data_IF_160818500777
#
_entry.id   IF_160818500777
#
_cell.length_a   1.000
_cell.length_b   1.000
_cell.length_c   1.000
_cell.angle_alpha   90.00
_cell.angle_beta   90.00
_cell.angle_gamma   90.00
#
_symmetry.space_group_name_H-M   'P 1'
#
loop_
_entity.id
_entity.type
_entity.pdbx_description
1 polymer ?
#
# COMPACT_ATOMS: atom_id res chain seq x y z
N UNK A 1 50.21 71.12 68.06
CA UNK A 1 51.17 70.10 67.24
C UNK A 1 50.17 68.94 66.79
N UNK A 2 49.18 69.25 65.34
CA UNK A 2 48.61 68.45 65.12
C UNK A 2 48.59 68.06 63.71
N UNK A 3 49.28 67.38 62.99
CA UNK A 3 49.91 66.79 61.60
C UNK A 3 48.45 66.73 60.47
N UNK A 4 48.69 67.87 59.57
CA UNK A 4 48.19 67.89 57.93
C UNK A 4 47.48 66.60 57.86
N UNK A 5 46.29 66.83 57.32
CA UNK A 5 45.66 65.89 56.89
C UNK A 5 45.42 66.03 55.28
N UNK A 6 46.36 65.10 54.15
CA UNK A 6 46.02 65.52 52.76
C UNK A 6 45.42 65.03 52.19
N UNK A 7 44.04 66.05 51.89
CA UNK A 7 43.26 65.63 50.91
C UNK A 7 43.45 65.31 49.10
N UNK A 8 43.38 64.06 48.99
CA UNK A 8 43.93 63.18 47.50
C UNK A 8 42.29 63.18 47.07
N UNK A 9 42.20 64.47 46.06
CA UNK A 9 41.05 64.86 45.07
C UNK A 9 40.92 63.57 44.41
N UNK A 10 40.22 62.37 44.20
CA UNK A 10 39.70 61.28 43.57
C UNK A 10 38.98 61.92 41.65
N UNK A 11 39.81 61.99 41.00
CA UNK A 11 39.78 62.15 39.74
C UNK A 11 38.05 61.01 38.77
N UNK A 12 37.98 61.71 38.56
CA UNK A 12 36.82 60.67 38.04
C UNK A 12 37.47 60.04 36.60
N UNK A 13 37.38 59.10 36.20
CA UNK A 13 37.93 58.67 34.57
C UNK A 13 36.64 59.19 33.44
N UNK A 14 37.13 59.36 32.41
CA UNK A 14 35.81 59.84 31.56
C UNK A 14 35.59 58.13 30.45
N UNK A 15 33.97 58.27 30.48
CA UNK A 15 33.35 57.02 29.99
C UNK A 15 34.05 56.22 28.81
N UNK A 16 33.92 55.19 28.71
CA UNK A 16 34.56 54.21 27.38
C UNK A 16 33.51 54.80 26.69
N UNK A 17 34.30 54.78 25.19
CA UNK A 17 33.61 54.83 24.03
C UNK A 17 32.92 53.77 23.02
N UNK A 18 31.87 53.18 23.33
CA UNK A 18 31.24 52.20 22.30
C UNK A 18 31.34 51.79 20.97
N UNK A 19 32.47 51.22 20.80
CA UNK A 19 32.90 51.35 18.90
C UNK A 19 31.82 50.04 18.73
N UNK A 20 31.20 50.21 17.79
CA UNK A 20 29.91 49.37 17.15
C UNK A 20 30.29 48.35 16.01
N UNK A 21 30.42 47.22 16.62
CA UNK A 21 31.34 45.93 16.46
C UNK A 21 29.99 45.44 15.63
N UNK A 22 29.20 45.86 14.68
CA UNK A 22 27.87 45.39 13.99
C UNK A 22 27.76 45.25 12.81
N UNK A 23 28.97 45.76 11.61
CA UNK A 23 28.82 45.32 10.23
C UNK A 23 29.28 43.83 10.03
N UNK A 24 30.10 43.36 10.27
CA UNK A 24 30.76 42.25 9.96
C UNK A 24 29.63 41.01 9.94
N UNK A 25 29.18 40.67 10.99
CA UNK A 25 28.19 39.54 11.66
C UNK A 25 26.94 39.12 10.16
N UNK A 26 26.65 40.21 9.75
CA UNK A 26 25.07 39.73 9.17
C UNK A 26 25.75 39.21 7.31
N UNK A 27 26.92 39.65 6.60
CA UNK A 27 27.62 39.59 5.39
C UNK A 27 27.57 37.77 5.77
N UNK A 28 28.16 37.59 6.85
CA UNK A 28 28.90 35.92 6.75
C UNK A 28 26.93 34.90 7.10
N UNK A 29 26.48 35.96 7.70
CA UNK A 29 24.85 34.82 7.60
C UNK A 29 23.81 35.03 6.66
N UNK A 30 24.05 36.12 5.56
CA UNK A 30 23.26 36.14 5.03
C UNK A 30 24.00 34.77 3.58
N UNK A 31 24.99 34.74 3.53
CA UNK A 31 25.49 33.91 2.33
C UNK A 31 24.54 32.38 2.49
N UNK A 32 25.51 32.05 4.15
CA UNK A 32 25.13 30.55 4.17
C UNK A 32 23.52 30.41 4.54
N UNK A 33 22.71 31.30 5.07
CA UNK A 33 20.93 31.19 5.04
C UNK A 33 21.20 31.04 3.61
N UNK A 34 21.29 32.17 2.58
CA UNK A 34 20.86 31.92 0.86
C UNK A 34 21.29 30.68 0.34
N UNK A 35 22.42 29.84 0.99
CA UNK A 35 22.86 28.92 0.08
C UNK A 35 22.07 27.31 1.17
N UNK A 36 21.79 27.49 2.05
CA UNK A 36 20.81 27.03 2.60
C UNK A 36 19.14 26.73 2.11
N UNK A 37 19.11 27.90 1.95
CA UNK A 37 17.25 28.26 1.32
C UNK A 37 17.22 27.90 -0.59
N UNK A 38 18.76 27.45 -1.02
CA UNK A 38 18.96 26.98 -2.26
C UNK A 38 18.79 25.75 -2.12
N UNK A 39 19.61 24.89 -1.32
CA UNK A 39 19.80 23.67 -1.31
C UNK A 39 18.12 23.18 -0.54
N UNK A 40 17.47 23.82 0.52
CA UNK A 40 16.42 23.44 0.64
C UNK A 40 15.40 23.30 -0.21
N UNK A 41 14.56 24.68 -0.89
CA UNK A 41 14.21 25.45 -1.82
C UNK A 41 14.62 23.98 -3.14
N UNK A 42 15.60 23.77 -3.63
CA UNK A 42 15.93 23.16 -4.75
C UNK A 42 16.16 21.53 -4.45
N UNK A 43 15.74 21.42 -3.46
CA UNK A 43 14.86 19.54 -2.90
C UNK A 43 14.10 19.88 -2.76
N UNK A 44 13.09 20.95 -2.37
CA UNK A 44 11.50 20.63 -1.76
C UNK A 44 11.12 20.80 -3.60
N UNK A 45 11.09 21.91 -4.46
CA UNK A 45 11.24 21.82 -5.81
C UNK A 45 11.64 20.50 -6.46
N UNK A 46 12.61 19.40 -6.68
CA UNK A 46 13.28 18.45 -7.12
C UNK A 46 12.17 17.50 -6.12
N UNK A 47 11.82 17.13 -4.90
CA UNK A 47 10.56 16.78 -3.92
C UNK A 47 9.54 16.39 -4.80
N UNK A 48 9.19 18.01 -4.83
CA UNK A 48 8.09 18.11 -5.28
C UNK A 48 7.64 17.81 -7.07
N UNK A 49 8.49 17.33 -7.32
CA UNK A 49 8.35 17.10 -9.31
C UNK A 49 8.92 15.91 -9.21
N UNK A 50 9.83 15.29 -8.64
CA UNK A 50 9.57 14.13 -8.81
C UNK A 50 9.30 13.20 -7.67
N UNK A 51 8.21 13.69 -6.82
CA UNK A 51 6.79 12.89 -6.18
C UNK A 51 6.51 11.54 -6.58
N UNK A 52 5.81 11.81 -7.36
CA UNK A 52 5.45 10.61 -8.25
C UNK A 52 6.55 8.97 -8.40
N UNK A 53 7.41 9.88 -8.91
CA UNK A 53 8.89 8.54 -9.28
C UNK A 53 9.13 8.52 -8.20
N UNK A 54 9.46 8.65 -6.95
CA UNK A 54 9.36 8.26 -5.38
C UNK A 54 8.74 7.68 -4.45
N UNK A 55 6.91 7.99 -5.02
CA UNK A 55 6.09 7.86 -4.35
C UNK A 55 5.95 6.00 -5.43
N UNK A 56 5.83 5.87 -6.58
CA UNK A 56 5.93 4.72 -7.15
C UNK A 56 7.13 4.02 -7.02
N UNK A 57 8.34 4.12 -6.85
CA UNK A 57 8.85 3.04 -5.71
C UNK A 57 8.38 2.79 -5.24
N UNK A 58 7.88 3.72 -3.82
CA UNK A 58 7.23 3.16 -2.40
C UNK A 58 6.32 1.94 -2.68
N UNK A 59 5.43 2.25 -3.65
CA UNK A 59 3.99 1.78 -4.30
C UNK A 59 4.38 -0.03 -4.71
N UNK A 60 5.70 0.48 -5.45
CA UNK A 60 6.32 -1.26 -5.38
C UNK A 60 6.65 -2.00 -4.78
N UNK A 61 7.15 -1.73 -3.51
CA UNK A 61 8.03 -1.94 -2.81
C UNK A 61 7.14 -2.45 -1.69
N UNK A 62 5.84 -2.12 -1.76
CA UNK A 62 4.62 -2.54 -0.96
C UNK A 62 3.64 -3.77 -1.21
N UNK A 63 3.76 -3.89 -2.66
CA UNK A 63 2.90 -4.42 -3.96
C UNK A 63 3.99 -5.78 -3.55
N UNK A 64 5.78 -5.68 -4.21
CA UNK A 64 6.44 -6.97 -4.27
C UNK A 64 6.05 -7.54 -2.59
N UNK A 65 6.26 -6.63 -1.21
CA UNK A 65 6.42 -7.27 -0.10
C UNK A 65 5.05 -8.08 0.15
N UNK A 66 3.73 -7.49 -0.26
CA UNK A 66 2.42 -8.29 0.01
C UNK A 66 2.49 -9.44 -0.97
N UNK A 67 2.73 -9.84 -2.16
CA UNK A 67 3.11 -10.61 -3.08
C UNK A 67 4.18 -11.55 -2.69
N UNK A 68 5.70 -11.19 -2.34
CA UNK A 68 6.64 -12.34 -1.25
C UNK A 68 5.78 -12.88 0.21
N UNK A 69 4.84 -11.83 0.57
CA UNK A 69 4.68 -12.75 1.85
C UNK A 69 3.18 -13.47 1.76
N UNK A 70 2.53 -13.55 0.61
CA UNK A 70 1.46 -14.36 0.32
C UNK A 70 2.10 -16.18 -0.27
N UNK A 71 1.10 -16.89 0.21
CA UNK A 71 0.96 -18.37 0.08
C UNK A 71 1.01 -18.63 -1.45
N UNK A 72 1.67 -17.75 -2.30
CA UNK A 72 1.35 -18.22 -3.71
C UNK A 72 2.75 -19.02 -4.38
N UNK A 73 2.52 -20.10 -5.36
CA UNK A 73 3.67 -20.81 -5.64
C UNK A 73 4.99 -19.51 -5.78
N UNK A 74 5.96 -20.30 -6.06
CA UNK A 74 7.27 -19.25 -6.44
C UNK A 74 7.33 -18.35 -7.64
N UNK A 75 6.82 -19.51 -8.08
CA UNK A 75 6.96 -19.22 -9.94
C UNK A 75 5.60 -18.20 -10.29
N UNK A 76 4.68 -18.03 -9.76
CA UNK A 76 3.42 -17.06 -10.36
C UNK A 76 3.95 -15.81 -8.76
N UNK A 77 4.76 -16.08 -7.88
CA UNK A 77 5.08 -14.56 -7.55
C UNK A 77 5.97 -14.16 -8.10
N UNK A 78 7.09 -14.71 -8.75
CA UNK A 78 8.00 -14.15 -9.58
C UNK A 78 7.69 -13.56 -11.01
N UNK A 79 6.54 -14.21 -11.52
CA UNK A 79 5.77 -13.75 -12.87
C UNK A 79 5.03 -12.60 -12.37
N UNK A 80 4.48 -12.10 -11.43
CA UNK A 80 3.62 -11.10 -11.03
C UNK A 80 4.75 -10.08 -10.44
N UNK A 81 5.37 -10.16 -9.88
CA UNK A 81 7.11 -9.29 -9.61
C UNK A 81 7.24 -8.33 -10.73
N UNK A 82 7.60 -8.89 -11.86
CA UNK A 82 7.94 -9.00 -13.22
C UNK A 82 6.93 -8.13 -13.97
N UNK A 83 5.47 -8.35 -13.73
CA UNK A 83 4.68 -7.57 -14.09
C UNK A 83 4.32 -6.04 -13.58
N UNK A 84 4.36 -6.50 -11.76
CA UNK A 84 4.81 -4.92 -11.34
C UNK A 84 5.76 -3.93 -11.68
N UNK A 85 7.03 -4.62 -11.85
CA UNK A 85 7.99 -4.29 -12.56
C UNK A 85 8.40 -3.50 -13.61
N UNK A 86 7.38 -4.09 -14.62
CA UNK A 86 7.61 -3.60 -16.00
C UNK A 86 6.31 -2.02 -16.08
N UNK A 87 5.19 -2.22 -14.88
CA UNK A 87 4.16 -1.30 -14.78
C UNK A 87 4.90 -0.16 -13.96
N UNK A 88 6.00 -0.57 -13.37
CA UNK A 88 6.94 0.43 -12.28
C UNK A 88 7.71 1.40 -13.24
N UNK A 89 8.26 0.40 -14.36
CA UNK A 89 9.76 1.08 -14.85
C UNK A 89 8.53 1.84 -16.12
N UNK A 90 7.53 1.44 -16.88
CA UNK A 90 7.13 2.09 -17.59
C UNK A 90 6.04 3.92 -17.25
N UNK A 91 6.01 4.15 -16.12
CA UNK A 91 5.87 5.20 -15.22
C UNK A 91 6.75 5.76 -15.33
N UNK A 92 7.92 5.09 -14.57
CA UNK A 92 9.20 5.72 -14.40
C UNK A 92 9.82 6.30 -15.13
N UNK A 93 9.81 5.53 -16.78
CA UNK A 93 9.96 6.36 -17.93
C UNK A 93 9.27 7.24 -18.50
N UNK A 94 8.17 7.57 -18.25
CA UNK A 94 7.14 8.06 -18.68
C UNK A 94 6.16 7.41 -19.92
N UNK A 95 6.66 5.95 -20.38
CA UNK A 95 5.76 5.59 -21.17
C UNK A 95 4.42 5.53 -21.13
N UNK A 96 4.00 5.29 -19.81
CA UNK A 96 2.51 5.11 -19.06
C UNK A 96 2.56 6.80 -18.24
N UNK A 97 1.45 7.14 -18.58
CA UNK A 97 0.66 8.04 -17.40
C UNK A 97 -0.17 8.02 -16.40
N UNK A 98 -0.47 8.82 -15.42
CA UNK A 98 -1.65 8.87 -14.44
C UNK A 98 -3.09 8.41 -14.72
N UNK A 99 -3.50 8.36 -15.97
CA UNK A 99 -4.44 7.71 -16.43
C UNK A 99 -4.41 6.58 -16.86
N UNK A 100 -3.41 6.06 -17.33
CA UNK A 100 -2.90 4.84 -17.81
C UNK A 100 -3.21 3.89 -16.89
N UNK A 101 -2.05 4.57 -15.20
CA UNK A 101 -2.43 3.62 -13.97
C UNK A 101 -3.84 3.59 -13.61
N UNK A 102 -4.67 4.74 -13.60
CA UNK A 102 -5.62 4.81 -13.24
C UNK A 102 -6.94 3.69 -13.78
N UNK A 103 -6.92 3.76 -14.94
CA UNK A 103 -7.29 2.38 -16.30
C UNK A 103 -7.10 1.07 -15.61
N UNK A 104 -5.66 0.95 -15.54
CA UNK A 104 -4.64 -0.47 -14.93
C UNK A 104 -5.79 -0.39 -14.03
N UNK A 105 -5.50 0.19 -12.91
CA UNK A 105 -6.61 0.09 -11.73
C UNK A 105 -8.51 -0.13 -11.92
N UNK A 106 -8.61 0.26 -12.68
CA UNK A 106 -10.15 0.31 -13.09
C UNK A 106 -10.44 -1.13 -12.97
N UNK A 107 -9.32 -1.49 -14.53
CA UNK A 107 -9.60 -3.09 -14.72
C UNK A 107 -9.42 -3.91 -14.15
N UNK A 108 -8.00 -3.67 -12.94
CA UNK A 108 -8.02 -4.60 -12.22
C UNK A 108 -9.56 -4.74 -10.95
N UNK A 109 -9.96 -3.66 -10.54
CA UNK A 109 -11.44 -3.65 -9.71
C UNK A 109 -12.36 -4.48 -10.54
N UNK A 110 -12.60 -4.40 -11.93
CA UNK A 110 -13.36 -5.16 -12.62
C UNK A 110 -12.30 -6.61 -12.96
N UNK A 111 -11.68 -6.78 -12.61
CA UNK A 111 -10.54 -7.76 -12.97
C UNK A 111 -11.62 -8.81 -12.16
N UNK A 112 -11.62 -10.67 -12.51
CA UNK A 112 -11.65 -11.81 -11.86
C UNK A 112 -10.66 -12.01 -10.45
N UNK A 113 -9.23 -10.93 -10.60
CA UNK A 113 -8.43 -11.42 -9.66
C UNK A 113 -8.51 -10.94 -8.20
N UNK A 114 -9.61 -10.18 -8.10
CA UNK A 114 -10.11 -9.96 -6.66
C UNK A 114 -10.67 -11.08 -5.98
N UNK A 115 -11.71 -11.43 -6.45
CA UNK A 115 -12.72 -13.09 -6.63
C UNK A 115 -11.59 -13.87 -6.18
N UNK A 116 -10.58 -14.28 -7.53
CA UNK A 116 -9.89 -15.41 -7.11
C UNK A 116 -8.64 -15.42 -6.06
N UNK A 117 -8.27 -14.22 -5.39
CA UNK A 117 -7.65 -13.95 -4.20
C UNK A 117 -8.12 -14.14 -3.23
N UNK A 118 -10.05 -13.99 -3.32
CA UNK A 118 -10.46 -14.42 -1.83
C UNK A 118 -10.96 -15.57 -1.45
N UNK A 119 -10.69 -16.62 -2.84
CA UNK A 119 -11.00 -17.77 -2.89
C UNK A 119 -9.53 -18.38 -2.55
N UNK A 120 -8.41 -18.16 -3.04
CA UNK A 120 -6.82 -18.40 -2.68
C UNK A 120 -6.71 -18.52 -1.38
N UNK A 121 -7.42 -17.39 -0.80
CA UNK A 121 -7.12 -16.73 1.33
C UNK A 121 -7.60 -17.49 1.97
N UNK A 122 -8.97 -18.30 1.38
CA UNK A 122 -9.80 -19.06 1.78
C UNK A 122 -9.55 -20.40 1.98
N UNK A 123 -8.54 -20.94 0.60
CA UNK A 123 -8.35 -22.09 0.26
C UNK A 123 -7.05 -21.95 1.81
N UNK A 124 -6.25 -21.27 1.39
CA UNK A 124 -4.54 -21.15 2.34
C UNK A 124 -4.90 -20.89 3.60
N UNK A 125 -5.80 -20.39 3.98
CA UNK A 125 -6.32 -20.01 5.38
C UNK A 125 -7.01 -21.25 6.27
N UNK A 126 -7.90 -21.88 5.45
CA UNK A 126 -9.22 -22.51 6.32
C UNK A 126 -8.77 -23.63 5.49
N UNK A 127 -8.55 -24.24 3.89
CA UNK A 127 -8.76 -25.51 3.70
C UNK A 127 -8.06 -26.49 3.70
N UNK A 128 -6.58 -25.49 3.55
CA UNK A 128 -5.32 -26.11 3.61
C UNK A 128 -5.27 -27.36 5.20
N UNK A 129 -5.43 -26.14 6.17
CA UNK A 129 -5.34 -26.62 7.51
C UNK A 129 -6.43 -26.99 8.21
N UNK A 130 -7.69 -27.56 7.16
CA UNK A 130 -8.93 -28.30 7.97
C UNK A 130 -8.62 -29.47 7.94
N UNK A 131 -9.32 -30.29 9.01
CA UNK A 131 -9.66 -31.65 8.79
C UNK A 131 -10.49 -32.73 8.47
N UNK A 132 -10.66 -31.18 7.19
CA UNK A 132 -11.51 -32.18 5.91
C UNK A 132 -10.51 -33.13 5.07
N UNK A 133 -11.71 -34.30 4.80
CA UNK A 133 -10.93 -35.40 4.23
C UNK A 133 -10.29 -35.03 2.61
N UNK A 134 -9.35 -35.85 2.07
CA UNK A 134 -8.78 -35.05 0.55
C UNK A 134 -10.19 -35.06 -0.41
N UNK A 135 -10.57 -35.87 -0.83
CA UNK A 135 -11.47 -35.78 -1.23
C UNK A 135 -12.56 -34.47 -1.49
N UNK A 136 -12.64 -34.08 0.01
CA UNK A 136 -13.94 -33.14 0.39
C UNK A 136 -13.14 -32.02 0.26
N UNK A 137 -11.69 -31.93 0.71
CA UNK A 137 -11.29 -30.77 0.19
C UNK A 137 -11.10 -30.78 -1.58
N UNK A 138 -10.89 -31.84 -2.40
CA UNK A 138 -11.17 -31.46 -3.97
C UNK A 138 -12.22 -30.85 -4.44
N UNK A 139 -13.06 -31.46 -3.78
CA UNK A 139 -15.02 -31.00 -3.80
C UNK A 139 -14.67 -29.22 -3.60
N UNK A 140 -14.25 -29.12 -2.67
CA UNK A 140 -14.20 -28.10 -2.39
C UNK A 140 -13.76 -26.92 -3.28
N UNK A 141 -12.13 -26.69 -3.22
CA UNK A 141 -11.56 -26.46 -4.56
C UNK A 141 -12.53 -26.12 -5.58
N UNK A 142 -12.95 -27.12 -6.05
CA UNK A 142 -13.47 -27.23 -7.36
C UNK A 142 -14.61 -26.42 -7.04
N UNK A 143 -15.62 -26.42 -6.22
CA UNK A 143 -17.23 -25.10 -5.63
C UNK A 143 -16.42 -24.01 -5.76
N UNK A 144 -15.35 -23.78 -5.06
CA UNK A 144 -14.61 -22.14 -4.58
C UNK A 144 -14.42 -21.84 -6.46
N UNK A 145 -13.65 -22.49 -6.98
CA UNK A 145 -13.48 -22.31 -8.46
C UNK A 145 -14.80 -21.78 -9.38
N UNK A 146 -15.75 -22.73 -9.66
CA UNK A 146 -17.27 -22.53 -9.71
C UNK A 146 -17.76 -21.21 -9.31
N UNK A 147 -17.86 -20.66 -8.23
CA UNK A 147 -18.08 -19.42 -7.40
C UNK A 147 -17.59 -18.40 -7.98
N UNK A 148 -15.84 -18.37 -8.17
CA UNK A 148 -15.28 -17.65 -8.72
C UNK A 148 -15.70 -17.19 -10.23
N UNK A 149 -15.73 -18.69 -10.86
CA UNK A 149 -16.31 -18.03 -12.13
C UNK A 149 -17.63 -17.63 -12.37
N UNK A 150 -18.46 -17.94 -11.47
CA UNK A 150 -19.83 -17.37 -11.99
C UNK A 150 -19.67 -15.77 -11.30
N UNK A 151 -19.07 -15.27 -10.53
CA UNK A 151 -18.97 -13.67 -10.54
C UNK A 151 -18.20 -13.53 -11.36
N UNK A 152 -17.38 -14.01 -12.26
CA UNK A 152 -16.70 -13.47 -13.26
C UNK A 152 -17.55 -13.23 -14.23
N UNK A 153 -18.61 -13.81 -14.51
CA UNK A 153 -19.38 -13.99 -15.63
C UNK A 153 -20.50 -13.33 -15.30
N UNK A 154 -20.87 -12.83 -14.43
CA UNK A 154 -21.95 -12.28 -13.81
C UNK A 154 -23.30 -13.20 -13.52
N UNK A 155 -22.82 -14.34 -13.40
CA UNK A 155 -23.94 -14.92 -13.12
C UNK A 155 -24.14 -14.92 -11.33
N UNK A 156 -23.58 -15.11 -10.78
CA UNK A 156 -23.15 -14.82 -9.05
C UNK A 156 -23.16 -13.65 -8.88
N UNK A 157 -23.89 -12.93 -7.92
CA UNK A 157 -24.10 -11.76 -7.52
C UNK A 157 -22.78 -11.21 -6.29
N UNK A 158 -21.85 -10.13 -6.23
CA UNK A 158 -20.61 -10.57 -5.34
C UNK A 158 -21.84 -10.02 -3.96
N UNK A 159 -22.90 -9.93 -3.95
CA UNK A 159 -23.36 -9.80 -2.61
C UNK A 159 -24.04 -11.18 -1.96
N UNK A 160 -24.26 -11.87 -2.87
CA UNK A 160 -24.68 -13.33 -2.55
C UNK A 160 -23.21 -14.16 -2.18
N UNK A 161 -22.16 -13.47 -2.62
CA UNK A 161 -21.07 -14.43 -2.11
C UNK A 161 -20.39 -13.50 -0.63
N UNK A 162 -20.95 -12.46 -0.64
CA UNK A 162 -20.55 -11.70 0.81
C UNK A 162 -21.37 -12.22 1.83
N UNK A 163 -22.85 -13.09 1.46
CA UNK A 163 -23.75 -13.83 2.15
C UNK A 163 -23.09 -14.94 2.85
N UNK A 164 -22.98 -15.73 1.38
CA UNK A 164 -22.10 -16.70 1.80
C UNK A 164 -20.65 -16.78 2.75
N UNK A 165 -20.24 -16.05 3.21
CA UNK A 165 -19.10 -15.64 3.75
C UNK A 165 -19.36 -15.99 5.00
N UNK A 166 -20.28 -15.50 6.22
CA UNK A 166 -21.48 -15.27 6.59
C UNK A 166 -20.69 -16.49 8.64
N UNK A 167 -20.70 -17.64 7.82
CA UNK A 167 -20.01 -18.61 8.68
C UNK A 167 -18.69 -18.64 8.88
N UNK A 168 -17.59 -18.25 8.23
CA UNK A 168 -16.25 -17.86 7.93
C UNK A 168 -15.88 -16.16 8.73
N UNK A 169 -16.77 -15.75 8.14
CA UNK A 169 -16.57 -14.39 8.98
C UNK A 169 -17.38 -13.00 10.04
N UNK A 170 -16.77 -12.72 9.93
CA UNK A 170 -18.12 -11.51 11.45
C UNK A 170 -18.13 -10.22 10.89
N UNK A 171 -19.29 -9.52 10.59
CA UNK A 171 -19.68 -8.37 10.25
C UNK A 171 -18.67 -7.44 11.32
N UNK A 172 -18.41 -5.91 11.07
CA UNK A 172 -17.44 -5.27 11.64
C UNK A 172 -18.71 -3.91 11.35
N UNK A 173 -18.48 -3.19 12.78
CA UNK A 173 -19.35 -1.67 12.51
C UNK A 173 -19.38 -1.18 11.62
N UNK A 174 -19.14 -0.83 10.49
CA UNK A 174 -18.76 -0.18 9.05
C UNK A 174 -19.62 -0.97 8.65
N UNK A 175 -20.13 -1.89 8.46
CA UNK A 175 -20.62 -3.11 7.59
C UNK A 175 -19.99 -4.07 7.08
N UNK A 176 -18.73 -3.96 6.81
CA UNK A 176 -17.46 -4.82 6.42
C UNK A 176 -17.57 -6.21 6.69
N UNK A 177 -16.81 -7.26 5.67
CA UNK A 177 -16.80 -8.42 6.65
C UNK A 177 -15.17 -8.65 7.31
N UNK A 178 -15.14 -9.26 8.32
CA UNK A 178 -13.42 -9.88 8.22
C UNK A 178 -13.52 -11.11 8.51
N UNK A 179 -12.65 -11.65 8.18
CA UNK A 179 -12.35 -13.50 8.16
C UNK A 179 -11.92 -13.92 9.41
N UNK A 180 -12.77 -14.93 10.18
CA UNK A 180 -12.64 -15.64 11.74
C UNK A 180 -11.19 -15.68 11.60
N UNK A 181 -10.24 -15.66 12.51
CA UNK A 181 -8.48 -16.43 12.87
C UNK A 181 -8.86 -17.46 12.71
N UNK A 182 -9.88 -18.36 13.36
CA UNK A 182 -10.24 -19.61 13.35
C UNK A 182 -11.30 -20.31 13.01
N UNK A 183 -11.84 -20.85 12.28
CA UNK A 183 -13.55 -21.70 12.09
C UNK A 183 -12.53 -23.21 11.71
N UNK A 184 -14.25 -23.62 12.63
CA UNK A 184 -14.45 -24.90 12.64
C UNK A 184 -14.29 -25.38 11.05
N UNK A 185 -14.08 -26.92 10.72
CA UNK A 185 -14.72 -27.85 10.14
C UNK A 185 -16.24 -27.73 9.93
N UNK A 186 -17.16 -27.57 10.51
CA UNK A 186 -18.39 -27.56 10.35
C UNK A 186 -18.86 -26.24 9.53
N UNK A 187 -18.45 -24.94 10.20
CA UNK A 187 -18.20 -23.74 9.78
C UNK A 187 -17.84 -23.70 8.78
N UNK A 188 -16.74 -24.28 7.79
CA UNK A 188 -15.92 -24.56 6.57
C UNK A 188 -17.13 -25.27 5.99
N UNK A 189 -17.74 -26.12 6.09
CA UNK A 189 -18.46 -26.98 5.62
C UNK A 189 -19.99 -26.51 5.46
N UNK A 190 -20.13 -25.31 6.26
CA UNK A 190 -21.69 -24.48 5.94
C UNK A 190 -20.99 -23.57 4.70
N UNK A 191 -20.02 -22.94 4.77
CA UNK A 191 -19.75 -21.90 4.18
C UNK A 191 -19.77 -22.61 2.59
N UNK A 192 -18.94 -23.83 2.28
CA UNK A 192 -18.97 -24.47 1.29
C UNK A 192 -20.25 -25.06 0.62
N UNK A 193 -21.12 -25.49 1.55
CA UNK A 193 -22.23 -25.97 1.32
C UNK A 193 -22.96 -24.53 0.16
N UNK A 194 -22.74 -22.86 1.39
CA UNK A 194 -23.77 -21.81 0.34
C UNK A 194 -22.95 -21.57 -1.19
N UNK A 195 -21.09 -21.87 -0.79
CA UNK A 195 -20.92 -21.41 -1.90
C UNK A 195 -21.14 -22.86 -3.27
N UNK A 196 -21.56 -23.79 -2.89
CA UNK A 196 -22.19 -24.88 -3.88
C UNK A 196 -23.84 -24.49 -4.33
N UNK A 197 -24.53 -24.05 -3.46
CA UNK A 197 -25.58 -23.58 -3.70
C UNK A 197 -26.11 -22.80 -4.96
N UNK A 198 -24.82 -21.42 -4.66
CA UNK A 198 -24.44 -20.34 -5.38
C UNK A 198 -24.28 -20.60 -6.67
N UNK A 199 -23.15 -21.65 -7.17
CA UNK A 199 -23.15 -22.00 -8.22
C UNK A 199 -23.78 -23.17 -8.55
N UNK A 200 -25.02 -23.98 -8.30
CA UNK A 200 -25.32 -24.88 -8.41
C UNK A 200 -26.62 -24.34 -8.86
N UNK A 201 -27.64 -22.95 -8.12
CA UNK A 201 -28.33 -22.24 -8.27
C UNK A 201 -28.03 -21.07 -9.83
N UNK A 202 -26.94 -20.85 -9.70
CA UNK A 202 -26.40 -19.86 -11.18
C UNK A 202 -25.98 -20.79 -12.02
N UNK A 203 -26.42 -22.32 -12.25
CA UNK A 203 -25.99 -23.30 -13.23
C UNK A 203 -23.98 -23.04 -14.01
N UNK A 204 -23.57 -22.82 -12.87
CA UNK A 204 -22.09 -22.74 -13.39
C UNK A 204 -21.58 -24.26 -13.26
N UNK A 205 -20.98 -24.44 -14.54
CA UNK A 205 -20.60 -25.85 -15.05
C UNK A 205 -19.58 -26.44 -13.69
N UNK A 206 -19.09 -27.79 -13.86
CA UNK A 206 -18.48 -28.62 -12.43
C UNK A 206 -17.45 -28.75 -13.71
N UNK A 207 -16.76 -27.59 -14.17
CA UNK A 207 -15.76 -28.15 -15.16
C UNK A 207 -14.19 -27.54 -14.05
N UNK A 208 -13.08 -28.28 -14.45
CA UNK A 208 -11.79 -28.22 -14.04
C UNK A 208 -11.18 -26.66 -14.13
N UNK A 209 -11.44 -25.43 -13.72
CA UNK A 209 -10.85 -24.38 -14.66
C UNK A 209 -9.46 -23.93 -13.61
N UNK A 210 -8.55 -24.12 -14.75
CA UNK A 210 -7.19 -23.05 -13.99
C UNK A 210 -7.38 -22.00 -14.11
N UNK A 211 -6.90 -21.32 -12.90
CA UNK A 211 -6.82 -19.61 -13.11
C UNK A 211 -5.70 -19.24 -12.54
N UNK A 212 -4.68 -18.82 -14.08
CA UNK A 212 -3.29 -18.03 -13.27
C UNK A 212 -3.66 -16.62 -13.14
N UNK A 213 -3.28 -16.16 -11.65
CA UNK A 213 -3.16 -14.93 -10.65
C UNK A 213 -2.13 -14.24 -12.09
N UNK A 214 -0.86 -14.81 -12.08
CA UNK A 214 0.05 -13.97 -12.57
C UNK A 214 -0.64 -13.64 -14.01
N UNK A 215 -0.98 -14.76 -15.16
CA UNK A 215 -1.72 -14.05 -16.66
C UNK A 215 -2.99 -12.96 -16.10
N UNK A 216 -3.62 -12.90 -15.46
CA UNK A 216 -4.60 -11.94 -15.42
C UNK A 216 -4.25 -10.78 -14.84
N UNK A 217 -2.84 -10.47 -13.92
CA UNK A 217 -2.45 -9.12 -13.66
C UNK A 217 -1.19 -8.70 -14.96
N UNK A 218 -1.01 -9.79 -15.72
CA UNK A 218 0.11 -9.56 -16.87
C UNK A 218 -1.15 -8.76 -18.14
N UNK A 219 -2.12 -9.54 -17.87
CA UNK A 219 -3.37 -8.40 -19.39
C UNK A 219 -3.42 -7.47 -18.61
N UNK A 220 -3.77 -7.13 -17.57
CA UNK A 220 -4.41 -5.73 -16.71
C UNK A 220 -3.07 -5.02 -16.94
N UNK A 221 -1.84 -5.16 -16.91
CA UNK A 221 -0.59 -4.67 -17.09
C UNK A 221 -0.64 -4.01 -18.88
N UNK A 222 -0.40 -5.33 -19.60
CA UNK A 222 -0.69 -4.77 -21.01
C UNK A 222 -1.71 -3.84 -21.43
N UNK A 223 -3.16 -3.93 -20.44
CA UNK A 223 -3.51 -2.79 -21.11
C UNK A 223 -3.32 -1.46 -20.70
N UNK A 224 -2.59 -1.08 -19.65
CA UNK A 224 -2.02 -0.13 -19.28
C UNK A 224 -0.73 0.15 -20.08
N UNK A 225 -0.21 -0.57 -20.76
CA UNK A 225 1.10 -0.83 -21.39
C UNK A 225 0.53 -0.02 -22.93
N UNK A 226 -0.66 -0.61 -23.04
CA UNK A 226 -1.41 0.06 -24.39
C UNK A 226 -2.27 1.16 -25.29
N UNK A 227 -1.84 1.93 -23.70
CA UNK A 227 -1.67 3.47 -23.76
C UNK A 227 -2.03 4.25 -25.55
N UNK A 228 -3.41 4.75 -25.48
CA UNK A 228 -4.21 5.24 -26.44
C UNK A 228 -3.15 6.04 -26.64
N UNK A 229 -2.27 5.75 -28.09
CA UNK A 229 -1.45 6.95 -28.58
C UNK A 229 -1.21 8.04 -29.42
N UNK A 230 -2.13 8.86 -28.32
CA UNK A 230 -2.13 10.34 -28.34
C UNK A 230 -1.25 10.79 -27.35
N UNK A 231 -0.10 11.33 -27.86
CA UNK A 231 0.47 12.40 -27.30
C UNK A 231 0.89 11.92 -26.02
N UNK A 232 2.63 11.51 -25.93
CA UNK A 232 3.85 11.90 -25.35
C UNK A 232 3.50 13.61 -25.25
N UNK A 233 3.66 14.03 -24.10
CA UNK A 233 3.61 15.56 -24.02
C UNK A 233 2.39 16.21 -23.80
N UNK A 234 1.75 16.60 -22.46
CA UNK A 234 1.38 17.90 -22.21
C UNK A 234 0.53 17.32 -21.21
N UNK A 235 0.37 17.03 -19.69
CA UNK A 235 -0.41 16.83 -18.85
C UNK A 235 -0.22 17.42 -17.64
N UNK A 236 -0.34 18.82 -17.09
CA UNK A 236 -0.12 19.16 -16.05
C UNK A 236 -0.29 17.89 -14.47
N UNK A 237 0.26 18.20 -13.88
CA UNK A 237 0.51 17.38 -12.14
C UNK A 237 -0.92 17.51 -11.39
N UNK A 238 -1.82 16.81 -11.65
CA UNK A 238 -2.89 16.82 -10.91
C UNK A 238 -2.56 16.05 -9.47
N UNK A 239 -2.35 16.26 -8.64
CA UNK A 239 -2.12 15.67 -7.30
C UNK A 239 -3.49 14.81 -6.75
N UNK A 240 -3.05 13.59 -6.93
CA UNK A 240 -3.88 12.45 -6.98
C UNK A 240 -3.84 12.79 -4.74
N UNK A 241 -4.52 13.52 -3.70
CA UNK A 241 -5.06 13.76 -2.90
C UNK A 241 -5.79 12.31 -3.01
N UNK A 242 -4.98 11.30 -2.55
CA UNK A 242 -5.30 9.49 -1.71
C UNK A 242 -5.23 10.53 -0.39
N UNK A 243 -6.59 10.70 0.47
CA UNK A 243 -6.55 11.08 1.69
C UNK A 243 -6.46 9.34 2.34
N UNK A 244 -5.24 8.75 2.50
CA UNK A 244 -4.96 7.56 3.23
C UNK A 244 -5.29 7.45 4.42
N UNK A 245 -5.85 7.01 5.09
CA UNK A 245 -6.83 7.04 6.58
C UNK A 245 -5.64 7.21 7.47
N UNK A 246 -5.58 8.68 8.42
CA UNK A 246 -4.99 9.34 9.25
C UNK A 246 -4.09 8.40 10.12
N UNK A 247 -2.85 8.68 9.91
CA UNK A 247 -1.87 8.08 10.49
C UNK A 247 -2.10 7.69 12.08
N UNK A 248 -2.67 6.72 12.71
CA UNK A 248 -3.41 6.48 13.82
C UNK A 248 -1.92 5.68 14.60
N UNK A 249 -0.80 6.81 14.54
CA UNK A 249 -0.14 6.10 15.83
C UNK A 249 0.22 4.54 15.77
N UNK A 250 1.02 3.83 15.20
CA UNK A 250 1.55 2.70 15.21
C UNK A 250 2.48 2.62 16.25
N UNK A 251 2.12 2.18 17.60
CA UNK A 251 2.79 2.33 18.41
C UNK A 251 3.20 0.88 18.12
N UNK A 252 4.87 0.59 18.63
CA UNK A 252 5.20 -0.82 18.51
C UNK A 252 4.94 -1.37 19.45
N UNK A 253 4.38 -2.73 19.99
CA UNK A 253 3.93 -3.12 21.15
C UNK A 253 5.24 -3.66 21.53
N UNK A 254 5.37 -3.27 23.15
CA UNK A 254 6.54 -3.17 23.77
C UNK A 254 7.28 -5.08 23.70
N UNK A 255 8.37 -4.96 23.21
CA UNK A 255 8.97 -6.25 23.32
C UNK A 255 8.85 -6.64 24.95
N UNK A 256 8.13 -8.14 24.63
CA UNK A 256 7.79 -8.97 26.32
C UNK A 256 9.30 -9.15 26.61
N UNK A 257 9.64 -8.74 27.40
CA UNK A 257 11.03 -9.33 28.17
C UNK A 257 10.08 -10.31 29.07
N UNK A 258 9.80 -11.47 28.89
CA UNK A 258 10.01 -12.65 29.61
C UNK A 258 10.34 -14.03 29.36
N UNK A 259 11.42 -14.33 29.18
CA UNK A 259 11.79 -15.40 29.29
C UNK A 259 12.95 -15.94 30.01
N UNK A 260 12.78 -15.86 31.72
CA UNK A 260 13.24 -16.31 33.11
C UNK A 260 12.14 -17.27 33.87
N UNK A 261 11.55 -18.29 33.45
CA UNK A 261 11.74 -19.29 34.18
C UNK A 261 11.44 -21.03 33.24
#
# INVERSE_FOLDING_TARGET
MSSDFVDTGFQPEPPPTKKSMWPTCLIGCGVTGFLGLLICGGVIFYVTRNASQLMASGARMIVVSAVNQSELPEQEKQAIIAQVDRLHNAFQSGEIDQADLERAFNELADSPLISLAVVEAVRAKYLDSSGLEADEKTQAERTLKRVCRGVMDNSIDINDVETALEPIANRREDGGLNLKQHVTDEELREFLAECRRLADDANVPDEDIEFSISAEVKRIVDVALQGDGSDAGSGAAGGLEIELPGESEWDPAPADANSEN
#
